data_IF_567646001421
#
_entry.id   IF_567646001421
#
_cell.length_a   1.000
_cell.length_b   1.000
_cell.length_c   1.000
_cell.angle_alpha   90.00
_cell.angle_beta   90.00
_cell.angle_gamma   90.00
#
_symmetry.space_group_name_H-M   'P 1'
#
loop_
_entity.id
_entity.type
_entity.pdbx_description
1 polymer ?
#
# COMPACT_ATOMS: atom_id res chain seq x y z
N UNK A 1 14.66 -9.11 5.75
CA UNK A 1 14.81 -9.57 4.74
C UNK A 1 14.24 -11.11 4.68
N UNK A 2 13.64 -11.55 5.86
CA UNK A 2 13.37 -12.86 5.41
C UNK A 2 12.02 -12.95 4.95
N UNK A 3 11.06 -11.63 5.29
CA UNK A 3 9.72 -11.47 5.19
C UNK A 3 9.38 -11.38 3.82
N UNK A 4 10.25 -10.53 2.71
CA UNK A 4 10.59 -9.94 1.73
C UNK A 4 10.77 -11.61 0.93
N UNK A 5 11.80 -11.86 0.89
CA UNK A 5 11.81 -13.41 1.17
C UNK A 5 11.01 -14.65 0.66
N UNK A 6 10.49 -14.79 1.74
CA UNK A 6 9.22 -15.66 2.01
C UNK A 6 7.96 -15.50 0.70
N UNK A 7 7.61 -13.95 0.87
CA UNK A 7 6.81 -12.93 -0.20
C UNK A 7 7.06 -13.79 -1.38
N UNK A 8 8.26 -13.65 -1.80
CA UNK A 8 8.85 -13.95 -3.29
C UNK A 8 8.80 -15.11 -3.68
N UNK A 9 9.37 -15.89 -2.81
CA UNK A 9 9.40 -17.86 -2.87
C UNK A 9 7.99 -18.26 -3.00
N UNK A 10 6.99 -17.21 -2.57
CA UNK A 10 5.14 -17.64 -2.88
C UNK A 10 5.32 -17.82 -4.23
N UNK A 11 6.08 -16.61 -5.39
CA UNK A 11 5.80 -16.18 -6.90
C UNK A 11 6.50 -16.75 -7.71
N UNK A 12 7.91 -17.33 -6.87
CA UNK A 12 8.37 -18.16 -7.68
C UNK A 12 9.94 -18.45 -7.57
N UNK A 13 11.15 -19.24 -7.96
CA UNK A 13 11.95 -19.87 -7.25
C UNK A 13 13.13 -18.75 -7.69
N UNK A 14 13.65 -18.06 -7.02
CA UNK A 14 14.79 -16.96 -7.21
C UNK A 14 16.44 -17.33 -7.06
N UNK A 15 17.24 -17.80 -7.72
CA UNK A 15 18.67 -17.93 -7.64
C UNK A 15 19.52 -17.13 -6.57
N UNK A 16 20.12 -18.01 -5.69
CA UNK A 16 20.77 -16.96 -4.84
C UNK A 16 21.77 -15.25 -5.20
N UNK A 17 21.97 -15.47 -6.75
CA UNK A 17 23.07 -14.56 -7.26
C UNK A 17 21.63 -13.54 -7.77
N UNK A 18 20.69 -13.93 -7.86
CA UNK A 18 19.49 -12.73 -8.33
C UNK A 18 19.06 -12.20 -6.88
N UNK A 19 18.70 -13.28 -5.94
CA UNK A 19 18.89 -12.83 -4.62
C UNK A 19 19.62 -12.10 -4.16
N UNK A 20 21.30 -12.42 -4.27
CA UNK A 20 21.87 -11.39 -3.78
C UNK A 20 22.05 -10.05 -4.20
N UNK A 21 21.77 -10.18 -5.64
CA UNK A 21 21.65 -8.57 -6.69
C UNK A 21 20.48 -7.59 -6.56
N UNK A 22 19.26 -8.58 -5.74
CA UNK A 22 18.09 -7.52 -5.53
C UNK A 22 18.77 -6.83 -4.14
N UNK A 23 18.76 -7.71 -3.11
CA UNK A 23 18.79 -7.26 -1.76
C UNK A 23 19.95 -6.03 -1.80
N UNK A 24 21.07 -6.31 -2.43
CA UNK A 24 22.50 -5.17 -2.22
C UNK A 24 21.63 -3.68 -3.32
N UNK A 25 20.71 -3.88 -3.31
CA UNK A 25 19.74 -2.53 -4.02
C UNK A 25 18.69 -2.25 -3.04
N UNK A 26 18.37 -3.47 -2.13
CA UNK A 26 17.14 -2.58 -1.13
C UNK A 26 17.73 -1.51 0.03
N UNK A 27 17.07 -0.42 0.34
CA UNK A 27 17.45 0.23 1.79
C UNK A 27 16.59 0.19 2.57
N UNK A 28 16.66 -0.07 3.85
CA UNK A 28 15.90 -0.54 5.28
C UNK A 28 15.29 1.23 5.83
N UNK A 29 14.58 1.89 5.54
CA UNK A 29 13.95 2.75 6.29
C UNK A 29 13.20 2.88 7.81
N UNK A 30 12.72 3.50 8.31
CA UNK A 30 12.13 3.54 9.64
C UNK A 30 11.08 4.84 9.35
N UNK A 31 9.95 4.60 9.17
CA UNK A 31 9.28 5.83 8.60
C UNK A 31 8.44 6.06 10.48
N UNK A 32 8.60 7.14 10.50
CA UNK A 32 7.77 7.74 12.43
C UNK A 32 5.88 7.64 12.17
N UNK A 33 5.91 7.06 13.36
CA UNK A 33 4.43 7.55 13.30
C UNK A 33 3.75 8.51 12.94
N UNK A 34 2.58 8.79 11.84
CA UNK A 34 2.05 9.94 11.61
C UNK A 34 2.74 10.57 10.26
N UNK A 35 3.99 10.26 9.96
CA UNK A 35 5.39 11.27 9.21
C UNK A 35 4.13 10.63 7.81
N UNK A 36 4.35 11.60 6.67
CA UNK A 36 4.10 11.87 5.64
C UNK A 36 5.24 11.61 4.64
N UNK A 37 5.52 10.54 4.23
CA UNK A 37 7.03 9.89 3.69
C UNK A 37 7.06 10.30 1.88
N UNK A 38 5.86 10.64 1.35
CA UNK A 38 5.75 11.10 0.27
C UNK A 38 4.38 12.46 -0.13
N UNK A 39 4.56 13.15 0.05
CA UNK A 39 3.68 14.91 -0.59
C UNK A 39 3.16 14.46 -1.89
N UNK A 40 2.11 14.80 -1.40
CA UNK A 40 0.94 15.79 -2.78
C UNK A 40 2.33 16.81 -3.58
N UNK A 41 2.16 16.19 -5.13
CA UNK A 41 3.29 16.84 -6.03
C UNK A 41 4.61 16.38 -6.27
N UNK A 42 4.90 15.30 -5.31
CA UNK A 42 6.52 15.16 -5.50
C UNK A 42 6.13 13.36 -6.42
N UNK A 43 7.54 13.39 -6.66
CA UNK A 43 7.33 11.84 -7.63
C UNK A 43 7.76 11.28 -6.75
N UNK A 44 7.18 9.98 -7.10
CA UNK A 44 7.58 8.76 -6.06
C UNK A 44 8.52 8.17 -6.84
N UNK A 45 9.66 8.02 -6.38
CA UNK A 45 10.66 7.73 -6.67
C UNK A 45 11.34 5.75 -5.84
N UNK A 46 10.14 5.35 -5.34
CA UNK A 46 10.66 4.05 -4.72
C UNK A 46 8.82 3.28 -4.91
N UNK A 47 9.85 2.00 -4.93
CA UNK A 47 8.83 0.77 -4.20
C UNK A 47 9.24 0.18 -3.10
N UNK A 48 8.45 -0.21 -1.74
CA UNK A 48 8.95 -0.62 -0.78
C UNK A 48 7.93 -1.79 -0.08
N UNK A 49 8.72 -2.36 0.32
CA UNK A 49 8.35 -3.84 1.18
C UNK A 49 7.79 -3.30 2.58
N UNK A 50 6.46 -3.70 3.22
CA UNK A 50 6.46 -3.44 4.75
C UNK A 50 6.57 -4.18 5.51
N UNK A 51 8.01 -4.00 5.91
CA UNK A 51 8.22 -5.01 7.06
C UNK A 51 7.46 -5.49 8.02
N UNK A 52 7.14 -4.17 9.01
CA UNK A 52 5.99 -4.00 10.35
C UNK A 52 5.35 -2.66 10.04
N UNK A 53 4.32 -2.39 10.39
CA UNK A 53 3.48 -1.33 10.67
C UNK A 53 2.46 -1.24 9.49
N UNK A 54 1.69 0.10 9.63
CA UNK A 54 0.26 0.53 8.45
C UNK A 54 0.71 1.87 7.64
N UNK A 55 0.58 1.38 6.22
CA UNK A 55 0.62 2.85 5.26
C UNK A 55 -0.96 3.40 5.22
N UNK A 56 -1.18 4.61 4.91
CA UNK A 56 -2.49 4.94 4.27
C UNK A 56 -1.79 5.86 2.98
N UNK A 57 -2.64 5.60 2.52
CA UNK A 57 -3.07 6.08 0.85
C UNK A 57 -3.97 7.42 0.60
N UNK A 58 -3.80 8.79 0.95
CA UNK A 58 -4.89 9.24 0.89
C UNK A 58 -5.07 10.73 -0.19
N UNK A 59 -6.21 11.28 -0.82
CA UNK A 59 -5.83 12.81 -1.40
C UNK A 59 -6.27 14.08 -0.32
N UNK A 60 -5.19 14.50 0.22
CA UNK A 60 -5.52 15.65 0.97
C UNK A 60 -6.53 16.59 0.38
N UNK A 61 -7.32 17.48 1.38
CA UNK A 61 -8.14 18.53 0.83
C UNK A 61 -7.89 19.61 2.48
N UNK A 62 -7.95 20.99 1.55
CA UNK A 62 -8.19 22.11 1.90
C UNK A 62 -8.61 21.62 3.51
N UNK A 63 -9.85 21.52 3.60
CA UNK A 63 -10.36 20.66 4.73
C UNK A 63 -9.73 19.53 5.10
N UNK A 64 -9.13 18.89 6.38
CA UNK A 64 -8.20 17.86 6.97
C UNK A 64 -9.85 17.13 7.32
N UNK A 65 -10.85 17.19 7.42
CA UNK A 65 -11.89 16.42 7.65
C UNK A 65 -12.61 15.89 6.31
N UNK A 66 -12.47 16.45 5.24
CA UNK A 66 -12.88 15.76 3.72
C UNK A 66 -11.58 15.66 2.91
N UNK A 67 -10.35 14.92 3.54
CA UNK A 67 -9.22 14.21 3.27
C UNK A 67 -9.72 12.66 2.50
N UNK A 68 -9.62 12.10 1.57
CA UNK A 68 -10.26 10.90 0.94
C UNK A 68 -9.15 10.08 0.61
N UNK A 69 -9.08 8.90 2.08
CA UNK A 69 -8.52 7.84 1.69
C UNK A 69 -9.00 6.30 1.09
N UNK A 70 -8.27 5.88 -0.05
CA UNK A 70 -8.79 5.15 -0.69
C UNK A 70 -7.69 3.79 -0.90
N UNK A 71 -6.58 4.03 0.38
CA UNK A 71 -5.66 2.89 0.50
C UNK A 71 -5.37 2.37 1.66
N UNK A 72 -5.08 1.49 2.12
CA UNK A 72 -4.23 1.22 3.66
C UNK A 72 -3.41 -0.30 2.83
N UNK A 73 -1.96 -0.13 3.23
CA UNK A 73 -0.85 -1.35 3.15
C UNK A 73 -0.43 -1.50 4.56
N UNK A 74 -0.64 -3.44 4.55
CA UNK A 74 -0.27 -3.92 5.93
C UNK A 74 1.14 -4.57 5.60
N UNK A 75 1.66 -4.67 6.59
CA UNK A 75 3.03 -5.79 6.77
C UNK A 75 2.66 -6.70 5.66
N UNK A 76 3.88 -6.96 5.28
CA UNK A 76 4.10 -8.19 4.21
C UNK A 76 3.09 -7.78 2.42
N UNK A 77 3.34 -6.14 2.76
CA UNK A 77 2.72 -6.30 1.06
C UNK A 77 3.56 -4.91 0.97
N UNK A 78 3.60 -4.75 -0.62
CA UNK A 78 4.09 -3.33 -1.01
C UNK A 78 3.12 -2.35 -1.40
N UNK A 79 4.07 -1.14 -1.06
CA UNK A 79 4.02 0.11 -1.00
C UNK A 79 4.30 1.08 -2.19
N UNK A 80 3.77 2.00 -2.90
CA UNK A 80 4.21 2.67 -3.76
C UNK A 80 3.05 3.88 -4.49
N UNK A 81 3.19 5.37 -4.51
CA UNK A 81 2.26 5.59 -5.16
C UNK A 81 2.50 5.42 -7.08
N UNK A 82 2.29 4.03 -7.33
CA UNK A 82 2.56 2.98 -8.22
C UNK A 82 2.13 4.22 -9.69
N UNK A 83 1.17 4.99 -9.69
CA UNK A 83 1.34 5.62 -11.11
C UNK A 83 2.33 6.54 -11.06
N UNK A 84 2.13 7.83 -9.97
CA UNK A 84 3.55 8.58 -9.97
C UNK A 84 5.01 7.59 -10.13
N UNK A 85 5.41 6.50 -9.95
CA UNK A 85 6.59 5.45 -9.56
C UNK A 85 6.69 5.34 -11.14
N UNK A 86 5.59 4.82 -11.64
CA UNK A 86 5.82 4.25 -13.04
C UNK A 86 5.86 5.36 -14.60
N UNK A 87 5.58 6.45 -14.00
CA UNK A 87 5.56 7.72 -15.03
C UNK A 87 6.59 8.68 -14.96
N UNK A 88 6.75 8.58 -13.43
CA UNK A 88 7.80 9.85 -13.37
C UNK A 88 7.44 11.16 -13.04
N UNK A 89 5.77 11.37 -12.83
CA UNK A 89 4.86 12.49 -12.59
C UNK A 89 4.48 12.37 -11.55
N UNK A 90 4.53 14.07 -10.80
CA UNK A 90 3.67 14.29 -9.89
C UNK A 90 2.81 13.47 -9.74
N UNK A 91 2.91 12.89 -7.88
CA UNK A 91 1.66 12.09 -7.48
C UNK A 91 0.40 13.11 -7.01
N UNK A 92 -0.70 12.26 -7.52
CA UNK A 92 -2.19 13.34 -7.17
C UNK A 92 -2.77 13.27 -5.73
N UNK A 93 -1.73 12.72 -4.33
CA UNK A 93 -1.95 11.41 -3.76
C UNK A 93 -0.79 11.76 -2.31
N UNK A 94 -1.15 11.41 -1.14
CA UNK A 94 -0.12 11.35 -0.29
C UNK A 94 0.08 10.15 0.31
N UNK A 95 1.45 9.20 0.86
CA UNK A 95 1.65 8.30 1.87
C UNK A 95 2.08 8.57 3.38
N UNK A 96 1.22 8.11 3.92
CA UNK A 96 1.45 8.41 5.59
C UNK A 96 1.65 7.05 6.18
N UNK A 97 2.36 6.82 7.09
CA UNK A 97 2.58 5.94 7.88
C UNK A 97 1.38 6.32 9.34
N UNK A 98 0.65 5.49 10.14
CA UNK A 98 -0.11 5.72 10.49
C UNK A 98 0.68 5.07 11.75
N UNK A 99 1.60 4.12 12.11
CA UNK A 99 2.09 3.41 13.24
C UNK A 99 3.59 3.84 12.78
N UNK A 100 4.46 3.70 13.73
CA UNK A 100 5.46 3.37 13.35
C UNK A 100 6.09 2.59 12.67
N UNK A 101 6.69 2.57 11.30
CA UNK A 101 6.29 1.63 10.37
C UNK A 101 8.03 1.71 9.46
N UNK A 102 8.32 0.62 9.44
CA UNK A 102 9.44 -0.20 8.98
C UNK A 102 9.54 -0.81 7.30
N UNK A 103 10.13 -0.36 6.43
CA UNK A 103 9.67 -0.58 5.04
C UNK A 103 11.39 -1.03 4.62
N UNK A 104 11.21 -1.80 3.17
CA UNK A 104 12.15 -1.86 2.39
C UNK A 104 12.30 -1.55 1.20
N UNK A 105 12.94 -0.19 0.48
CA UNK A 105 12.73 0.42 -0.42
C UNK A 105 13.63 0.29 -1.62
N UNK A 106 13.21 -0.30 -2.58
CA UNK A 106 14.04 0.10 -3.70
C UNK A 106 13.61 1.21 -4.54
N UNK A 107 14.83 1.71 -5.61
CA UNK A 107 14.52 3.02 -5.99
C UNK A 107 14.27 2.55 -7.87
N UNK A 108 13.57 3.53 -8.40
CA UNK A 108 12.76 3.44 -9.75
C UNK A 108 14.09 3.17 -10.58
N UNK A 109 15.27 3.29 -10.84
CA UNK A 109 16.61 3.01 -11.44
C UNK A 109 17.00 1.63 -10.76
N UNK A 110 17.14 1.51 -9.75
CA UNK A 110 17.83 -0.08 -9.23
C UNK A 110 16.92 -1.12 -9.53
N UNK A 111 15.35 -0.79 -9.78
CA UNK A 111 14.15 -1.49 -9.88
C UNK A 111 14.66 -2.16 -11.46
N UNK A 112 14.70 -1.08 -12.07
CA UNK A 112 15.01 -0.90 -13.78
C UNK A 112 16.26 -1.75 -14.08
N UNK A 113 17.40 -1.76 -12.76
CA UNK A 113 18.74 -2.47 -13.47
C UNK A 113 18.89 -4.21 -13.03
N UNK A 114 17.72 -4.25 -11.68
CA UNK A 114 17.03 -5.51 -11.35
C UNK A 114 16.15 -6.19 -12.41
N UNK A 115 15.37 -5.88 -13.65
CA UNK A 115 14.69 -6.34 -14.12
C UNK A 115 15.93 -6.55 -15.33
N UNK A 116 17.00 -6.06 -15.99
CA UNK A 116 17.76 -6.06 -16.84
C UNK A 116 18.81 -6.98 -16.64
N UNK A 117 18.96 -7.47 -15.00
CA UNK A 117 20.57 -8.30 -14.87
C UNK A 117 20.20 -9.52 -14.52
N UNK A 118 18.90 -9.35 -13.98
CA UNK A 118 18.33 -11.18 -13.19
C UNK A 118 17.37 -11.34 -14.12
N UNK A 119 17.14 -12.86 -14.19
CA UNK A 119 16.48 -13.72 -14.92
C UNK A 119 14.98 -13.78 -14.46
N UNK A 120 15.19 -13.54 -13.04
CA UNK A 120 13.56 -13.41 -12.73
C UNK A 120 13.02 -12.16 -12.47
N UNK A 121 13.74 -10.95 -12.57
CA UNK A 121 13.24 -9.44 -12.10
C UNK A 121 11.84 -9.50 -12.55
N UNK A 122 11.82 -9.79 -14.68
CA UNK A 122 10.68 -9.09 -15.02
C UNK A 122 9.72 -10.03 -14.32
N UNK A 123 9.95 -11.79 -14.36
CA UNK A 123 8.47 -12.16 -13.85
C UNK A 123 8.00 -11.56 -12.37
N UNK A 124 8.89 -11.49 -11.29
CA UNK A 124 7.98 -10.87 -10.09
C UNK A 124 8.01 -9.47 -10.65
N UNK A 125 8.02 -8.81 -11.13
CA UNK A 125 7.74 -7.75 -11.68
C UNK A 125 5.81 -7.40 -12.34
N UNK A 126 5.82 -7.97 -13.16
CA UNK A 126 4.77 -8.78 -13.64
C UNK A 126 3.54 -9.27 -12.70
N UNK A 127 3.91 -10.28 -12.05
CA UNK A 127 3.03 -11.02 -11.17
C UNK A 127 2.58 -10.06 -9.99
N UNK A 128 3.51 -8.90 -9.38
CA UNK A 128 2.97 -8.37 -8.22
C UNK A 128 2.49 -7.31 -8.97
N UNK A 129 2.58 -6.91 -10.53
CA UNK A 129 1.41 -5.71 -11.04
C UNK A 129 0.03 -6.41 -11.22
N UNK A 130 0.29 -7.46 -11.82
CA UNK A 130 -1.06 -8.18 -11.76
C UNK A 130 -1.45 -8.70 -10.70
N UNK A 131 -0.76 -9.06 -9.33
CA UNK A 131 -1.97 -9.21 -8.15
C UNK A 131 -2.16 -7.40 -7.72
N UNK A 132 -1.58 -6.17 -7.80
CA UNK A 132 -2.26 -5.11 -7.38
C UNK A 132 -3.16 -4.57 -8.47
N UNK A 133 -3.24 -4.48 -9.28
CA UNK A 133 -4.58 -5.11 -10.54
C UNK A 133 -5.33 -5.62 -10.03
N UNK A 134 -5.58 -7.09 -10.13
CA UNK A 134 -6.47 -7.51 -9.15
C UNK A 134 -7.15 -6.86 -7.79
N UNK A 135 -6.56 -6.62 -6.82
CA UNK A 135 -6.91 -5.60 -5.82
C UNK A 135 -7.81 -4.87 -6.01
N UNK A 136 -6.88 -3.72 -7.01
CA UNK A 136 -7.61 -2.39 -7.28
C UNK A 136 -9.17 -2.66 -8.08
N UNK A 137 -8.98 -3.42 -8.78
CA UNK A 137 -10.55 -3.57 -9.68
C UNK A 137 -11.44 -4.60 -8.71
N UNK A 138 -10.94 -5.01 -7.83
CA UNK A 138 -11.66 -5.79 -6.50
C UNK A 138 -12.10 -4.99 -5.91
N UNK A 139 -11.62 -3.72 -5.69
CA UNK A 139 -12.27 -2.84 -4.94
C UNK A 139 -12.96 -1.65 -5.34
N UNK A 140 -12.92 -1.66 -6.64
CA UNK A 140 -13.86 -0.77 -7.73
C UNK A 140 -14.76 -1.31 -7.34
N UNK A 141 -15.19 -2.48 -7.69
CA UNK A 141 -16.03 -3.39 -8.03
C UNK A 141 -17.07 -3.56 -6.63
N UNK A 142 -16.38 -3.46 -5.17
CA UNK A 142 -16.70 -3.35 -3.95
C UNK A 142 -17.72 -2.15 -3.70
N UNK A 143 -16.93 -0.62 -4.33
CA UNK A 143 -17.67 0.36 -4.25
C UNK A 143 -18.78 0.60 -4.93
N UNK A 144 -18.98 0.27 -6.13
CA UNK A 144 -20.12 0.08 -7.13
C UNK A 144 -21.21 -0.96 -6.80
N UNK A 145 -20.69 -1.92 -6.28
CA UNK A 145 -21.72 -3.16 -6.11
C UNK A 145 -22.48 -2.78 -4.25
N UNK A 146 -20.96 -2.70 -3.36
CA UNK A 146 -21.89 -2.97 -2.11
C UNK A 146 -22.12 -1.96 -1.42
N UNK A 147 -23.50 -1.66 -0.26
CA UNK A 147 -23.28 -0.53 0.16
C UNK A 147 -22.70 -0.41 1.20
N UNK A 148 -22.52 0.98 1.62
CA UNK A 148 -21.22 1.12 2.81
C UNK A 148 -21.33 -0.13 4.02
N UNK A 149 -22.88 -0.26 4.65
CA UNK A 149 -22.51 -1.27 5.63
C UNK A 149 -21.75 -2.74 5.12
N UNK A 150 -22.10 -3.26 4.18
CA UNK A 150 -21.64 -4.26 3.27
C UNK A 150 -20.31 -4.41 3.27
N UNK A 151 -20.03 -2.94 3.00
CA UNK A 151 -18.56 -2.57 2.54
C UNK A 151 -17.61 -3.32 3.83
N UNK A 152 -18.07 -2.09 5.34
CA UNK A 152 -17.85 -2.21 6.19
C UNK A 152 -17.90 -3.53 7.25
N UNK A 153 -18.67 -4.53 6.94
CA UNK A 153 -18.68 -5.82 7.91
C UNK A 153 -17.60 -6.85 6.64
N UNK A 154 -17.94 -6.60 5.54
CA UNK A 154 -16.47 -7.05 4.78
C UNK A 154 -14.90 -6.90 5.29
N UNK A 155 -14.96 -5.39 5.34
CA UNK A 155 -13.45 -4.91 5.88
C UNK A 155 -13.61 -5.33 7.24
N UNK A 156 -14.09 -5.63 8.52
CA UNK A 156 -14.38 -6.31 9.36
C UNK A 156 -14.08 -7.64 9.39
N UNK A 157 -15.00 -8.34 8.44
CA UNK A 157 -14.36 -9.95 8.79
C UNK A 157 -12.86 -10.25 8.02
N UNK A 158 -12.54 -9.54 7.03
CA UNK A 158 -11.39 -9.80 6.77
C UNK A 158 -10.16 -9.06 7.15
N UNK A 159 -10.50 -8.11 8.05
CA UNK A 159 -9.57 -7.16 8.92
C UNK A 159 -9.34 -6.65 10.16
N UNK A 160 -9.64 -7.78 10.67
CA UNK A 160 -10.88 -6.98 11.97
C UNK A 160 -9.33 -6.48 13.21
N UNK A 161 -8.22 -6.75 13.17
CA UNK A 161 -7.17 -5.88 13.23
C UNK A 161 -7.11 -4.27 13.39
N UNK A 162 -7.95 -4.01 11.64
CA UNK A 162 -7.47 -2.97 11.62
C UNK A 162 -8.48 -1.55 12.23
N UNK A 163 -9.22 -2.52 12.63
CA UNK A 163 -10.12 -1.46 13.65
C UNK A 163 -9.85 -0.59 14.91
N UNK A 164 -8.42 -1.31 15.60
CA UNK A 164 -7.53 -1.17 16.39
C UNK A 164 -6.90 -0.28 16.33
N UNK A 165 -5.83 -0.28 15.14
CA UNK A 165 -5.38 0.14 14.17
C UNK A 165 -5.52 1.96 13.60
N UNK A 166 -6.47 1.81 12.90
CA UNK A 166 -6.85 2.84 11.90
C UNK A 166 -8.19 3.69 12.94
N UNK A 167 -7.92 4.86 12.81
CA UNK A 167 -8.82 6.38 13.42
C UNK A 167 -9.83 5.73 12.50
N UNK A 168 -10.74 5.82 13.34
CA UNK A 168 -12.44 5.65 12.36
C UNK A 168 -13.08 6.43 11.52
N UNK A 169 -12.54 7.80 11.85
CA UNK A 169 -12.28 9.12 10.33
C UNK A 169 -11.99 8.50 8.94
N UNK A 170 -10.45 7.33 9.34
CA UNK A 170 -10.22 7.52 8.33
C UNK A 170 -10.86 5.37 7.03
N UNK A 171 -11.08 4.73 8.58
CA UNK A 171 -12.15 4.11 8.15
C UNK A 171 -13.15 4.32 7.01
N UNK A 172 -14.12 5.67 7.85
CA UNK A 172 -15.48 6.08 6.95
C UNK A 172 -15.28 6.87 5.81
N UNK A 173 -14.03 7.72 5.42
CA UNK A 173 -13.14 7.79 4.16
C UNK A 173 -13.12 6.77 3.45
N UNK A 174 -12.24 5.49 3.59
CA UNK A 174 -11.87 4.66 2.84
C UNK A 174 -13.27 3.85 2.43
N UNK A 175 -14.04 3.56 2.93
CA UNK A 175 -16.15 3.19 2.69
C UNK A 175 -16.67 3.88 2.12
N UNK A 176 -16.42 5.11 1.74
CA UNK A 176 -17.07 6.23 1.44
C UNK A 176 -18.26 6.68 1.92
N UNK A 177 -17.94 7.15 3.23
CA UNK A 177 -19.09 7.88 3.93
C UNK A 177 -18.44 8.23 5.25
N UNK A 178 -19.37 9.64 6.06
CA UNK A 178 -18.81 10.11 6.49
C UNK A 178 -18.89 9.68 8.15
N UNK A 179 -17.82 10.30 8.96
CA UNK A 179 -17.69 9.33 10.24
C UNK A 179 -19.58 9.22 10.80
N UNK A 180 -20.33 10.28 10.87
CA UNK A 180 -21.42 10.06 11.56
C UNK A 180 -22.10 8.90 10.76
N UNK A 181 -22.02 8.45 9.27
CA UNK A 181 -23.03 7.69 8.28
C UNK A 181 -22.56 6.19 9.39
N UNK A 182 -20.56 6.29 9.59
CA UNK A 182 -20.38 4.96 9.87
C UNK A 182 -20.40 4.58 11.33
N UNK A 183 -21.03 5.90 12.37
CA UNK A 183 -21.15 5.66 13.62
C UNK A 183 -22.50 5.08 13.75
N UNK A 184 -23.33 4.92 12.70
CA UNK A 184 -25.13 4.88 12.66
C UNK A 184 -24.80 3.00 12.33
N UNK A 185 -24.15 3.37 11.25
CA UNK A 185 -23.60 1.69 10.84
C UNK A 185 -23.23 0.88 11.98
N UNK A 186 -22.70 0.99 12.56
CA UNK A 186 -22.06 0.53 13.58
C UNK A 186 -22.74 0.33 15.20
N UNK A 187 -23.81 1.02 14.93
CA UNK A 187 -24.67 0.98 15.84
C UNK A 187 -25.68 -0.36 15.79
N UNK A 188 -25.86 -0.54 14.83
CA UNK A 188 -26.26 -1.51 13.87
C UNK A 188 -26.09 -2.84 13.78
N UNK A 189 -24.83 -2.69 13.96
CA UNK A 189 -24.11 -4.18 13.86
C UNK A 189 -24.08 -4.86 15.49
#
# INVERSE_FOLDING_TARGET
MQQIKAYLDQIATISNSDWDFFTSKLQRRIISKREIFLKLNEIENHISFIESGVVRLFIPKEDPEKEITFGFSFKDQFISAYDSFLTQKPSAYQLQALTETTILSITYSDLQAVYKTTQIGNLIGRLTAERLFLLKSKREQNLLNLTAEERYKKLFKERPELLKVIPLKYISSYIGVTAQALSRIRKRL
#
